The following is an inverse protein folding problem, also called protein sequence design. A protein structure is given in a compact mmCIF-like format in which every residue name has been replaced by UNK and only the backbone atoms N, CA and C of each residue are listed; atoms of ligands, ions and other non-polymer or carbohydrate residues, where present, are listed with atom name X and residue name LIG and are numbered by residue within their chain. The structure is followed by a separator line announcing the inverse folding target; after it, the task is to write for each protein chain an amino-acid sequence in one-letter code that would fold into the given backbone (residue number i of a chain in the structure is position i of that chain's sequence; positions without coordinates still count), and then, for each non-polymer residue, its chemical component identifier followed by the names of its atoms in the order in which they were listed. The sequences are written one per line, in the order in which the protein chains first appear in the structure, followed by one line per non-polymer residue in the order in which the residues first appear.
data_IF_641214622075
#
_entry.id   IF_641214622075
#
_cell.length_a   1.000
_cell.length_b   1.000
_cell.length_c   1.000
_cell.angle_alpha   90.00
_cell.angle_beta   90.00
_cell.angle_gamma   90.00
#
_symmetry.space_group_name_H-M   'P 1'
#
loop_
_entity.id
_entity.type
_entity.pdbx_description
1 polymer ?
#
# COMPACT_ATOMS: atom_id res chain seq x y z
N UNK A 1 -13.72 -5.31 29.09
CA UNK A 1 -13.82 -3.86 28.07
C UNK A 1 -12.51 -3.66 27.49
N UNK A 2 -13.19 -3.72 25.88
CA UNK A 2 -12.12 -4.20 24.85
C UNK A 2 -12.00 -2.84 24.06
N UNK A 3 -11.11 -2.17 23.65
CA UNK A 3 -10.61 -1.29 22.81
C UNK A 3 -9.89 -1.62 21.49
N UNK A 4 -10.51 -1.42 20.28
CA UNK A 4 -9.89 -1.21 19.16
C UNK A 4 -8.97 -0.69 18.73
N UNK A 5 -7.80 -0.83 18.44
CA UNK A 5 -7.00 0.37 17.74
C UNK A 5 -6.57 0.27 16.42
N UNK A 6 -7.17 0.95 15.65
CA UNK A 6 -7.28 1.10 13.95
C UNK A 6 -6.82 2.12 14.02
N UNK A 7 -5.42 2.14 13.45
CA UNK A 7 -4.66 3.56 13.48
C UNK A 7 -3.99 3.48 12.21
N UNK A 8 -3.43 4.60 11.24
CA UNK A 8 -2.86 4.76 9.88
C UNK A 8 -1.60 5.17 10.35
N UNK A 9 -0.43 5.16 9.74
CA UNK A 9 0.99 5.51 9.97
C UNK A 9 0.68 7.39 9.63
N UNK A 10 1.32 7.64 10.45
CA UNK A 10 1.68 9.35 10.99
C UNK A 10 2.83 9.54 10.10
N UNK A 11 2.68 10.23 8.50
CA UNK A 11 3.42 9.97 7.51
C UNK A 11 4.45 10.65 7.62
N UNK A 12 6.13 10.02 7.23
CA UNK A 12 7.22 10.74 7.35
C UNK A 12 7.29 10.64 9.41
N UNK A 13 6.70 10.38 10.08
CA UNK A 13 6.87 10.27 11.59
C UNK A 13 7.14 8.95 12.18
N UNK A 14 5.59 8.16 12.12
CA UNK A 14 5.77 6.72 12.87
C UNK A 14 5.11 5.91 12.08
N UNK A 15 5.10 4.58 11.74
CA UNK A 15 4.85 3.66 11.51
C UNK A 15 3.39 3.33 12.18
N UNK A 16 2.31 3.05 11.48
CA UNK A 16 0.54 2.55 12.29
C UNK A 16 1.12 1.77 13.08
N UNK A 17 1.83 0.74 12.94
CA UNK A 17 2.42 -0.29 14.58
C UNK A 17 2.88 0.06 15.51
N UNK A 18 3.79 0.93 15.42
CA UNK A 18 3.94 1.96 16.72
C UNK A 18 3.22 2.68 17.02
N UNK A 19 2.43 3.44 16.12
CA UNK A 19 1.39 4.60 16.30
C UNK A 19 0.49 3.56 17.54
N UNK A 20 -0.25 2.16 17.15
CA UNK A 20 -1.13 1.38 17.90
C UNK A 20 -0.63 1.23 18.81
N UNK A 21 0.91 0.82 19.21
CA UNK A 21 1.57 0.24 20.44
C UNK A 21 1.72 1.37 21.32
N UNK A 22 1.93 2.80 20.88
CA UNK A 22 1.79 3.62 22.04
C UNK A 22 0.50 4.12 22.37
N UNK A 23 -0.16 3.81 21.49
CA UNK A 23 -1.63 3.99 22.34
C UNK A 23 -2.38 3.34 23.37
N UNK A 24 -2.12 1.76 22.68
CA UNK A 24 -2.17 0.55 23.72
C UNK A 24 -1.01 0.60 25.32
N UNK A 25 -0.03 1.30 24.98
CA UNK A 25 0.98 1.74 26.28
C UNK A 25 -0.09 2.54 27.07
N UNK A 26 -0.53 3.63 26.29
CA UNK A 26 -0.92 4.89 27.49
C UNK A 26 -2.42 4.38 28.26
N UNK A 27 -3.52 3.33 27.14
CA UNK A 27 -4.28 2.77 27.35
C UNK A 27 -4.54 1.80 28.82
N UNK A 28 -3.27 1.06 28.68
CA UNK A 28 -2.98 0.04 29.67
C UNK A 28 -2.19 0.86 31.03
N UNK A 29 -1.61 1.77 31.32
CA UNK A 29 -1.29 2.64 32.26
C UNK A 29 -2.95 3.46 32.67
N UNK A 30 -3.46 4.10 31.83
CA UNK A 30 -4.74 5.32 32.46
C UNK A 30 -5.96 3.99 32.45
N UNK A 31 -6.08 2.78 32.32
CA UNK A 31 -7.27 1.85 32.83
C UNK A 31 -6.64 0.80 32.74
N UNK A 32 -6.39 0.63 34.27
CA UNK A 32 -6.06 -1.10 34.78
C UNK A 32 -7.44 -2.01 34.12
N UNK A 33 -7.08 -3.39 33.46
CA UNK A 33 -8.08 -4.42 33.07
C UNK A 33 -8.28 -4.19 31.49
N UNK A 34 -7.67 -2.84 30.92
CA UNK A 34 -8.18 -2.82 29.45
C UNK A 34 -7.77 -3.82 28.51
N UNK A 35 -8.45 -4.47 27.98
CA UNK A 35 -7.83 -4.89 26.40
C UNK A 35 -8.18 -4.75 25.29
N UNK A 36 -6.44 -4.36 24.56
CA UNK A 36 -6.23 -3.72 23.38
C UNK A 36 -6.43 -4.66 22.19
N UNK A 37 -6.98 -4.10 21.20
CA UNK A 37 -7.24 -5.05 19.63
C UNK A 37 -6.01 -4.27 19.51
N UNK A 38 -4.98 -4.42 18.29
CA UNK A 38 -3.83 -3.65 17.82
C UNK A 38 -4.24 -4.18 16.27
N UNK A 39 -5.10 -3.07 15.76
CA UNK A 39 -5.31 -3.70 14.22
C UNK A 39 -5.27 -2.18 13.52
N UNK A 40 -3.86 -2.17 13.29
CA UNK A 40 -3.36 -1.20 12.09
C UNK A 40 -3.50 -1.01 11.17
N UNK A 41 -4.17 0.21 10.39
CA UNK A 41 -4.90 -0.10 9.23
C UNK A 41 -3.83 0.40 8.34
N UNK A 42 -4.15 0.39 6.55
CA UNK A 42 -3.32 0.56 5.72
C UNK A 42 -4.30 1.38 4.14
N UNK A 43 -3.48 1.88 3.46
CA UNK A 43 -4.35 2.27 2.13
C UNK A 43 -3.58 1.03 0.47
N UNK A 44 -3.17 0.23 1.30
CA UNK A 44 -1.84 -0.37 0.05
C UNK A 44 -0.99 0.34 -0.44
N UNK A 45 -0.07 1.03 0.26
CA UNK A 45 0.86 2.10 0.25
C UNK A 45 1.79 1.31 1.32
N UNK A 46 2.79 2.20 1.42
CA UNK A 46 3.95 1.56 2.29
C UNK A 46 3.63 1.82 3.92
N UNK A 47 4.20 0.33 4.23
CA UNK A 47 3.65 -0.33 5.71
C UNK A 47 2.35 -1.19 5.35
N UNK A 48 1.83 -1.40 4.66
CA UNK A 48 0.44 -2.16 4.86
C UNK A 48 0.70 -3.23 4.76
N UNK A 49 1.97 -4.05 4.55
CA UNK A 49 2.43 -5.76 4.82
C UNK A 49 2.68 -5.70 6.69
N UNK A 50 3.38 -4.90 6.78
CA UNK A 50 3.29 -4.27 8.52
C UNK A 50 2.41 -4.49 9.33
N UNK A 51 1.35 -3.75 8.67
CA UNK A 51 0.15 -3.35 9.59
C UNK A 51 -0.58 -4.81 9.22
N UNK A 52 -0.90 -5.59 7.84
CA UNK A 52 -1.69 -7.22 8.30
C UNK A 52 -0.79 -7.80 8.74
N UNK A 53 0.60 -7.80 8.84
CA UNK A 53 1.00 -8.74 9.40
C UNK A 53 1.11 -8.93 11.03
N UNK A 54 1.09 -7.49 11.23
CA UNK A 54 0.54 -7.31 13.59
C UNK A 54 -0.76 -7.29 13.22
N UNK A 55 -1.76 -7.54 12.66
CA UNK A 55 -2.76 -7.33 12.73
C UNK A 55 -3.53 -8.63 12.83
N UNK A 56 -2.95 -9.47 12.19
CA UNK A 56 -2.86 -11.06 11.51
C UNK A 56 -2.44 -11.87 12.59
N UNK A 57 -0.87 -11.71 13.26
CA UNK A 57 -0.29 -12.23 13.81
C UNK A 57 0.47 -13.19 12.81
N UNK A 58 1.08 -12.55 12.03
CA UNK A 58 1.56 -13.24 10.48
C UNK A 58 3.23 -13.57 10.50
N UNK A 59 4.10 -14.24 9.98
CA UNK A 59 5.28 -14.39 9.74
C UNK A 59 6.31 -13.19 8.58
N UNK A 60 7.01 -13.02 9.18
CA UNK A 60 7.76 -12.40 7.55
C UNK A 60 8.97 -13.48 7.06
N UNK A 61 9.11 -13.38 5.84
CA UNK A 61 9.67 -14.14 4.89
C UNK A 61 10.80 -13.41 4.24
N UNK A 62 11.57 -13.45 3.73
CA UNK A 62 13.09 -12.49 3.15
C UNK A 62 13.04 -13.77 1.75
N UNK A 63 13.30 -12.62 0.71
CA UNK A 63 14.10 -13.24 -0.39
C UNK A 63 15.04 -12.20 -1.00
N UNK A 64 16.34 -13.05 -1.89
CA UNK A 64 17.05 -12.01 -2.37
C UNK A 64 16.60 -11.74 -3.84
N UNK A 65 16.43 -10.89 -4.11
CA UNK A 65 16.36 -9.77 -5.29
C UNK A 65 16.87 -8.87 -5.76
N UNK A 66 16.21 -7.72 -6.69
CA UNK A 66 16.82 -6.51 -7.15
C UNK A 66 16.12 -5.50 -6.64
N UNK A 67 16.74 -3.99 -6.22
CA UNK A 67 15.89 -3.17 -6.38
C UNK A 67 15.52 -2.39 -7.35
N UNK A 68 14.39 -1.35 -7.66
CA UNK A 68 14.76 -0.85 -9.58
C UNK A 68 15.98 -0.27 -10.55
N UNK A 69 16.79 -0.17 -9.92
CA UNK A 69 18.02 0.43 -10.57
C UNK A 69 19.24 -1.23 -10.19
N UNK A 70 18.31 -2.64 -10.24
CA UNK A 70 19.26 -3.77 -10.63
C UNK A 70 20.24 -3.56 -9.69
N UNK A 71 20.60 -3.02 -8.40
CA UNK A 71 21.27 -3.81 -7.52
C UNK A 71 20.45 -5.01 -6.65
N UNK A 72 21.59 -5.83 -6.21
CA UNK A 72 20.87 -6.99 -5.07
C UNK A 72 20.44 -6.20 -3.67
N UNK A 73 19.82 -6.75 -3.65
CA UNK A 73 18.81 -6.68 -2.18
C UNK A 73 18.12 -7.79 -1.87
N UNK A 74 17.77 -7.86 -0.06
CA UNK A 74 17.11 -9.03 0.32
C UNK A 74 15.78 -7.88 0.81
N UNK A 75 14.77 -8.34 0.16
CA UNK A 75 13.11 -8.17 0.10
C UNK A 75 12.32 -8.82 1.05
N UNK A 76 11.47 -8.15 1.50
CA UNK A 76 10.79 -9.05 2.67
C UNK A 76 8.81 -8.57 2.11
N UNK A 77 8.22 -9.65 2.76
CA UNK A 77 6.65 -10.04 2.30
C UNK A 77 6.52 -10.90 3.81
N UNK A 78 5.05 -10.78 3.85
CA UNK A 78 4.35 -11.63 5.17
C UNK A 78 3.81 -12.75 4.23
N UNK A 79 4.12 -13.41 5.39
CA UNK A 79 2.68 -14.18 5.17
C UNK A 79 1.94 -14.81 6.19
N UNK A 80 0.23 -14.90 6.13
CA UNK A 80 -0.63 -14.93 7.00
C UNK A 80 -1.35 -16.46 6.65
N UNK A 81 -1.26 -17.15 7.84
CA UNK A 81 -2.54 -18.88 7.30
C UNK A 81 -3.78 -18.62 8.07
N UNK A 82 -4.45 -19.22 7.22
CA UNK A 82 -5.59 -19.64 7.87
C UNK A 82 -6.03 -20.93 7.65
N UNK A 83 -6.47 -21.54 8.21
CA UNK A 83 -6.23 -23.45 8.69
C UNK A 83 -5.64 -23.15 7.44
N UNK A 84 -5.75 -23.75 6.08
CA UNK A 84 -4.70 -24.54 5.15
C UNK A 84 -4.54 -23.64 4.71
N UNK A 85 -4.87 -22.62 4.22
CA UNK A 85 -4.46 -21.62 3.79
C UNK A 85 -3.34 -20.82 3.55
N UNK A 86 -2.11 -20.40 2.89
CA UNK A 86 -1.28 -19.40 3.01
C UNK A 86 -1.61 -18.29 2.11
N UNK A 87 -1.26 -17.05 2.95
CA UNK A 87 -1.68 -15.86 1.99
C UNK A 87 0.08 -14.86 1.76
N UNK A 88 0.50 -14.70 0.50
CA UNK A 88 1.82 -13.36 1.00
C UNK A 88 0.84 -12.21 0.90
N UNK A 89 1.20 -11.52 1.51
CA UNK A 89 1.16 -9.90 1.61
C UNK A 89 2.38 -9.40 1.24
N UNK A 90 2.27 -8.54 0.77
CA UNK A 90 3.77 -7.63 -0.13
C UNK A 90 3.15 -5.97 -0.49
N UNK A 91 4.28 -5.41 -0.50
CA UNK A 91 4.14 -4.40 -1.15
C UNK A 91 5.47 -4.37 -2.14
N UNK A 92 4.95 -3.88 -3.53
CA UNK A 92 5.97 -3.65 -4.64
C UNK A 92 7.34 -2.67 -3.91
N UNK A 93 6.98 -1.71 -3.07
CA UNK A 93 7.83 -0.71 -2.56
C UNK A 93 9.59 -1.91 -2.24
N UNK A 94 9.25 -2.64 -1.52
CA UNK A 94 10.23 -3.47 -1.05
C UNK A 94 11.50 -3.82 -1.59
N UNK A 95 11.11 -4.37 -3.29
CA UNK A 95 12.13 -3.79 -4.18
C UNK A 95 12.19 -2.79 -5.18
N UNK A 96 10.84 -2.71 -5.43
CA UNK A 96 10.83 -1.61 -6.89
C UNK A 96 10.28 -0.26 -6.40
N UNK A 97 10.78 0.15 -4.93
CA UNK A 97 10.31 1.36 -4.78
C UNK A 97 10.97 2.61 -4.49
N UNK A 98 10.71 3.61 -4.28
CA UNK A 98 11.47 5.22 -4.50
C UNK A 98 12.29 5.34 -3.80
N UNK A 99 12.12 4.37 -2.42
CA UNK A 99 12.75 4.77 -1.14
C UNK A 99 13.90 4.04 -1.44
N UNK A 100 14.11 2.96 -1.68
CA UNK A 100 14.93 2.17 -1.90
C UNK A 100 16.10 2.14 -2.87
N UNK A 101 15.74 3.51 -3.78
CA UNK A 101 16.56 4.30 -4.77
C UNK A 101 17.37 5.71 -4.94
N UNK A 102 16.56 6.28 -3.66
CA UNK A 102 16.83 7.57 -3.05
C UNK A 102 18.27 7.84 -3.30
N UNK A 103 19.19 7.31 -3.01
CA UNK A 103 20.79 7.59 -2.74
C UNK A 103 21.52 7.93 -4.50
N UNK A 104 21.06 7.05 -5.10
CA UNK A 104 20.89 7.31 -6.68
C UNK A 104 20.27 8.33 -7.47
N UNK A 105 20.95 8.81 -8.71
CA UNK A 105 20.42 9.19 -9.76
C UNK A 105 19.51 8.16 -10.31
N UNK A 106 18.07 9.13 -10.62
CA UNK A 106 17.37 8.63 -11.09
C UNK A 106 17.39 8.04 -12.04
N UNK A 107 17.73 6.84 -12.90
CA UNK A 107 16.95 6.19 -14.18
C UNK A 107 16.25 5.79 -14.93
N UNK A 108 14.81 6.29 -15.22
CA UNK A 108 13.60 5.37 -15.22
C UNK A 108 13.62 4.85 -16.75
N UNK A 109 14.75 5.05 -17.77
CA UNK A 109 14.62 4.12 -18.67
C UNK A 109 15.21 2.79 -18.53
N UNK A 110 16.13 2.46 -17.52
CA UNK A 110 16.30 1.27 -17.23
C UNK A 110 15.88 1.12 -16.03
N UNK A 111 15.12 1.89 -14.83
CA UNK A 111 14.28 0.94 -13.86
C UNK A 111 13.44 0.11 -14.11
N UNK A 112 13.53 -1.12 -13.12
CA UNK A 112 12.54 -2.58 -13.63
C UNK A 112 11.83 -2.59 -12.40
N UNK A 113 10.88 -3.15 -12.60
CA UNK A 113 9.81 -4.61 -11.75
C UNK A 113 10.51 -5.92 -11.85
N UNK A 114 11.99 -6.23 -11.75
CA UNK A 114 11.98 -7.24 -11.83
C UNK A 114 12.37 -8.01 -10.14
N UNK A 115 12.44 -7.25 -9.99
CA UNK A 115 13.10 -7.48 -7.93
C UNK A 115 11.09 -7.64 -7.32
N UNK A 116 10.14 -7.30 -7.96
CA UNK A 116 8.86 -7.30 -7.33
C UNK A 116 8.32 -8.50 -8.35
N UNK A 117 8.59 -8.73 -9.35
CA UNK A 117 8.61 -10.36 -9.73
C UNK A 117 9.06 -11.37 -8.97
N UNK A 118 10.25 -11.30 -8.97
CA UNK A 118 10.90 -12.20 -8.09
C UNK A 118 10.51 -12.62 -6.86
N UNK A 119 9.73 -11.36 -6.03
CA UNK A 119 8.70 -12.17 -4.77
C UNK A 119 7.75 -12.27 -4.96
N UNK A 120 7.58 -12.22 -6.07
CA UNK A 120 5.76 -12.91 -6.61
C UNK A 120 5.86 -14.50 -7.18
N UNK A 121 7.16 -14.66 -7.77
CA UNK A 121 7.49 -16.12 -8.31
C UNK A 121 7.96 -16.54 -7.06
N UNK A 122 8.98 -16.58 -6.05
CA UNK A 122 8.86 -16.99 -4.49
C UNK A 122 8.10 -17.17 -3.77
N UNK A 123 6.90 -16.50 -3.45
CA UNK A 123 5.62 -16.90 -3.14
C UNK A 123 5.05 -18.00 -3.47
N UNK A 124 4.79 -18.18 -4.92
CA UNK A 124 4.30 -19.07 -5.65
C UNK A 124 4.87 -20.35 -5.64
N UNK A 125 6.29 -19.91 -5.65
CA UNK A 125 7.18 -21.51 -5.28
C UNK A 125 6.74 -21.89 -3.76
N UNK A 126 6.58 -21.13 -3.28
CA UNK A 126 5.94 -21.69 -1.47
C UNK A 126 4.58 -21.82 -1.46
N UNK A 127 3.96 -21.64 -2.18
CA UNK A 127 2.70 -22.46 -2.79
C UNK A 127 1.68 -22.12 -1.65
N UNK A 128 1.76 -20.27 -1.88
CA UNK A 128 0.58 -19.69 -1.57
C UNK A 128 -0.46 -19.77 -2.31
N UNK A 129 -2.04 -19.79 -1.46
CA UNK A 129 -2.63 -19.55 -2.40
C UNK A 129 -3.72 -18.00 -2.95
N UNK A 130 -2.96 -17.33 -2.48
CA UNK A 130 -3.33 -15.96 -2.37
C UNK A 130 -2.06 -15.27 -2.56
N UNK A 131 -2.14 -13.69 -3.49
CA UNK A 131 -0.99 -12.99 -3.00
C UNK A 131 -1.89 -11.62 -3.01
N UNK A 132 -1.79 -10.82 -1.90
CA UNK A 132 -2.55 -9.25 -1.63
C UNK A 132 -1.09 -8.84 -1.63
N UNK A 133 -1.02 -7.34 -2.88
CA UNK A 133 0.02 -6.52 -3.45
C UNK A 133 -0.33 -5.15 -3.16
N UNK A 134 0.12 -4.65 -1.92
CA UNK A 134 0.50 -3.18 -2.33
C UNK A 134 1.44 -2.24 -3.36
N UNK A 135 0.36 -1.04 -4.42
CA UNK A 135 1.97 -1.15 -5.65
C UNK A 135 1.97 0.66 -5.38
N UNK A 136 1.93 0.67 -4.28
CA UNK A 136 2.11 2.58 -3.45
C UNK A 136 3.83 2.29 -3.59
N UNK A 137 4.38 3.85 -3.67
CA UNK A 137 5.68 4.15 -3.87
C UNK A 137 6.84 3.61 -4.86
N UNK A 138 6.47 3.47 -6.02
CA UNK A 138 6.87 2.70 -6.98
C UNK A 138 8.17 3.66 -7.63
N UNK A 139 9.49 3.00 -8.15
CA UNK A 139 10.41 4.04 -8.65
C UNK A 139 10.36 3.78 -10.76
N UNK A 140 9.58 2.70 -10.89
CA UNK A 140 9.48 2.10 -12.32
C UNK A 140 8.34 2.90 -13.20
N UNK A 141 8.37 2.96 -14.32
CA UNK A 141 7.66 3.59 -15.41
C UNK A 141 8.02 2.78 -16.61
N UNK A 142 7.65 1.19 -16.86
CA UNK A 142 7.81 -0.02 -17.52
C UNK A 142 6.88 -1.05 -17.81
N UNK A 143 5.57 -0.74 -17.43
CA UNK A 143 4.22 -1.28 -17.09
C UNK A 143 4.82 -3.05 -16.62
N UNK A 144 5.16 -3.11 -15.81
CA UNK A 144 5.67 -4.32 -15.29
C UNK A 144 6.16 -5.69 -15.94
N UNK A 145 7.09 -5.10 -17.45
CA UNK A 145 7.54 -5.87 -17.52
C UNK A 145 8.76 -6.60 -17.39
N UNK A 146 9.15 -6.11 -16.69
CA UNK A 146 10.55 -6.75 -15.58
C UNK A 146 9.94 -7.52 -14.86
N UNK A 147 8.58 -7.54 -14.24
CA UNK A 147 7.81 -8.51 -13.32
C UNK A 147 7.76 -9.35 -13.96
N UNK A 148 7.32 -9.04 -15.20
CA UNK A 148 6.42 -10.56 -16.08
C UNK A 148 7.85 -11.31 -16.61
N UNK A 149 8.90 -10.71 -16.85
CA UNK A 149 10.34 -11.57 -17.15
C UNK A 149 10.38 -12.46 -15.81
N UNK A 150 10.45 -12.11 -14.93
CA UNK A 150 10.71 -12.87 -13.49
C UNK A 150 9.83 -13.88 -13.27
N UNK A 151 8.64 -13.97 -14.27
CA UNK A 151 7.56 -15.10 -14.08
C UNK A 151 7.79 -15.77 -15.31
N UNK A 152 8.97 -15.59 -16.37
CA UNK A 152 9.13 -15.92 -17.23
C UNK A 152 8.65 -15.82 -18.63
N UNK A 153 8.17 -14.76 -18.85
CA UNK A 153 7.69 -14.53 -19.96
C UNK A 153 8.81 -13.69 -20.69
N UNK A 154 8.96 -14.05 -22.11
CA UNK A 154 9.55 -13.19 -23.07
C UNK A 154 9.40 -12.42 -23.76
N UNK A 155 10.23 -11.59 -23.71
CA UNK A 155 10.13 -10.15 -24.76
C UNK A 155 11.10 -10.36 -25.98
N UNK A 156 10.38 -9.99 -27.34
CA UNK A 156 11.36 -10.80 -29.00
C UNK A 156 11.26 -9.73 -29.36
N UNK A 157 12.25 -9.52 -30.15
CA UNK A 157 12.82 -8.39 -31.12
C UNK A 157 12.06 -8.84 -32.61
N UNK A 158 11.90 -8.31 -33.72
CA UNK A 158 11.65 -9.04 -35.09
C UNK A 158 12.55 -10.56 -35.67
N UNK A 159 13.52 -10.23 -35.23
CA UNK A 159 14.75 -11.36 -35.59
C UNK A 159 14.06 -12.79 -34.13
N UNK A 160 13.39 -12.32 -33.36
CA UNK A 160 13.00 -13.58 -32.47
C UNK A 160 14.03 -13.45 -31.26
N UNK A 161 15.00 -12.62 -31.41
CA UNK A 161 16.07 -12.42 -30.02
C UNK A 161 15.38 -11.78 -28.79
N UNK A 162 16.13 -12.19 -27.90
CA UNK A 162 15.27 -12.06 -26.61
C UNK A 162 15.78 -10.06 -26.32
N UNK A 163 14.69 -9.32 -25.80
CA UNK A 163 15.21 -8.14 -25.48
C UNK A 163 15.22 -8.22 -24.07
N UNK A 164 16.61 -7.22 -23.07
CA UNK A 164 16.44 -6.87 -22.24
C UNK A 164 15.08 -6.30 -21.71
N UNK A 165 14.10 -6.95 -20.71
CA UNK A 165 12.48 -5.78 -20.43
C UNK A 165 12.80 -4.88 -19.29
N UNK A 166 13.40 -4.07 -19.95
CA UNK A 166 13.27 -2.08 -19.58
C UNK A 166 13.06 -1.30 -20.70
N UNK A 167 11.82 -0.22 -20.58
CA UNK A 167 11.77 0.21 -21.22
C UNK A 167 12.34 0.79 -22.52
N UNK A 168 13.58 1.02 -22.39
CA UNK A 168 14.49 1.62 -23.43
C UNK A 168 14.57 0.65 -24.39
N UNK A 169 14.03 -0.30 -24.68
CA UNK A 169 14.31 -1.48 -25.40
C UNK A 169 12.74 -1.83 -26.10
N UNK A 170 11.79 -1.22 -25.78
CA UNK A 170 10.42 -1.66 -26.01
C UNK A 170 9.96 -1.36 -27.20
N UNK A 171 10.65 0.00 -27.99
CA UNK A 171 10.41 0.24 -29.24
C UNK A 171 11.02 -0.83 -30.49
N UNK A 172 11.96 -2.24 -30.07
CA UNK A 172 12.03 -2.62 -30.51
C UNK A 172 11.14 -4.14 -30.44
N UNK A 173 10.48 -4.05 -29.52
CA UNK A 173 9.49 -5.21 -29.28
C UNK A 173 8.64 -5.52 -30.33
N UNK A 174 8.74 -7.18 -31.20
CA UNK A 174 7.97 -7.68 -32.09
C UNK A 174 6.80 -8.70 -31.36
N UNK A 175 7.38 -9.69 -30.46
CA UNK A 175 6.38 -10.66 -29.91
C UNK A 175 6.55 -10.69 -28.34
N UNK A 176 5.44 -11.24 -27.49
CA UNK A 176 5.39 -11.67 -26.48
C UNK A 176 5.12 -13.00 -25.94
N UNK A 177 5.92 -14.10 -25.80
CA UNK A 177 6.01 -15.17 -25.04
C UNK A 177 5.36 -14.94 -23.86
N UNK A 178 4.19 -15.84 -23.86
CA UNK A 178 3.44 -16.46 -22.42
C UNK A 178 4.84 -17.42 -21.14
N UNK A 179 4.96 -17.14 -20.11
CA UNK A 179 5.36 -17.97 -18.92
C UNK A 179 4.74 -18.83 -18.46
N UNK A 180 5.02 -19.92 -18.09
CA UNK A 180 4.45 -20.96 -17.71
C UNK A 180 4.47 -21.23 -16.45
N UNK A 181 4.65 -20.09 -15.59
CA UNK A 181 4.26 -20.42 -14.14
C UNK A 181 2.98 -19.81 -13.69
N UNK A 182 2.34 -21.44 -12.95
CA UNK A 182 0.72 -20.83 -12.18
C UNK A 182 0.50 -20.00 -11.34
N UNK A 183 0.21 -19.00 -11.73
CA UNK A 183 0.35 -17.60 -10.38
C UNK A 183 -1.28 -18.62 -9.23
N UNK A 184 -0.76 -17.65 -8.29
CA UNK A 184 -2.16 -17.73 -7.67
C UNK A 184 -2.48 -16.81 -7.84
N UNK A 185 -4.06 -16.43 -6.87
CA UNK A 185 -4.55 -15.74 -7.27
C UNK A 185 -4.17 -14.24 -6.42
N UNK A 186 -4.23 -13.12 -7.38
CA UNK A 186 -3.62 -12.01 -6.76
C UNK A 186 -4.51 -10.57 -6.97
N UNK A 187 -4.29 -10.10 -5.81
CA UNK A 187 -4.82 -9.26 -5.11
C UNK A 187 -4.48 -7.95 -5.21
N UNK A 188 -4.67 -6.80 -6.10
CA UNK A 188 -3.64 -5.56 -6.09
C UNK A 188 -4.79 -4.31 -5.15
N UNK A 189 -3.73 -4.01 -3.96
CA UNK A 189 -4.48 -2.59 -3.38
C UNK A 189 -3.79 -1.20 -4.12
N UNK A 190 -5.16 -0.44 -4.95
CA UNK A 190 -4.79 0.11 -5.34
C UNK A 190 -5.67 1.20 -5.31
N UNK A 191 -5.77 2.51 -5.20
CA UNK A 191 -6.73 3.53 -4.92
C UNK A 191 -6.49 5.09 -5.69
N UNK A 192 -5.67 4.12 -7.13
CA UNK A 192 -5.64 5.17 -7.97
C UNK A 192 -6.21 5.02 -9.56
N UNK A 193 -7.09 5.67 -10.10
CA UNK A 193 -7.94 4.96 -10.96
C UNK A 193 -7.14 5.71 -12.45
N UNK A 194 -5.98 5.87 -12.64
CA UNK A 194 -5.56 6.85 -13.94
C UNK A 194 -5.61 5.50 -15.04
N UNK A 195 -5.61 5.58 -15.88
CA UNK A 195 -5.32 4.74 -17.16
C UNK A 195 -3.67 4.80 -17.42
N UNK A 196 -3.08 3.62 -18.21
CA UNK A 196 -1.76 3.91 -18.70
C UNK A 196 -1.09 4.52 -19.14
N UNK A 197 -2.36 5.44 -20.05
CA UNK A 197 -1.44 6.65 -21.39
C UNK A 197 -2.52 7.69 -21.12
N UNK A 198 -2.49 8.80 -21.85
CA UNK A 198 -2.79 9.74 -22.11
C UNK A 198 -2.38 10.81 -20.80
N UNK A 199 -3.88 11.86 -20.96
CA UNK A 199 -3.12 13.20 -20.15
C UNK A 199 -3.25 12.65 -18.68
N UNK A 200 -3.93 11.91 -18.08
CA UNK A 200 -3.98 11.29 -17.09
C UNK A 200 -3.62 9.72 -16.87
N UNK A 201 -2.46 9.58 -17.91
CA UNK A 201 -1.84 8.17 -17.47
C UNK A 201 -0.61 8.11 -16.53
N UNK A 202 -0.13 6.91 -16.61
CA UNK A 202 0.95 6.77 -15.34
C UNK A 202 2.47 8.15 -15.63
N UNK A 203 2.80 8.36 -17.08
CA UNK A 203 3.56 8.65 -17.32
C UNK A 203 3.33 10.66 -17.04
N UNK A 204 2.32 10.74 -17.70
CA UNK A 204 2.17 12.08 -17.56
C UNK A 204 2.11 12.53 -16.03
N UNK A 205 1.39 11.78 -15.08
CA UNK A 205 0.62 11.98 -13.69
C UNK A 205 2.06 12.05 -13.15
N UNK A 206 2.68 10.73 -12.82
CA UNK A 206 3.83 10.10 -11.90
C UNK A 206 5.23 10.57 -12.59
N UNK A 207 5.34 10.36 -13.83
CA UNK A 207 6.26 10.21 -14.19
C UNK A 207 7.68 11.24 -13.66
N UNK A 208 7.33 12.70 -13.38
CA UNK A 208 8.66 13.44 -12.99
C UNK A 208 9.17 12.95 -11.65
N UNK A 209 8.35 12.19 -10.95
CA UNK A 209 9.22 11.87 -9.49
C UNK A 209 9.97 10.98 -9.28
N UNK A 210 9.97 10.11 -10.72
CA UNK A 210 10.11 9.26 -11.15
C UNK A 210 11.99 9.15 -11.74
N UNK A 211 11.91 10.54 -12.45
CA UNK A 211 13.33 10.88 -13.15
C UNK A 211 13.21 11.67 -14.51
N UNK A 212 11.46 11.42 -15.36
CA UNK A 212 11.31 11.04 -16.18
C UNK A 212 10.88 12.60 -16.78
N UNK A 213 12.03 12.77 -17.59
CA UNK A 213 12.10 13.81 -18.70
C UNK A 213 11.56 14.01 -19.88
N UNK A 214 11.59 12.93 -20.68
CA UNK A 214 10.46 12.95 -22.15
C UNK A 214 9.61 11.87 -21.85
N UNK A 215 8.50 12.77 -21.33
CA UNK A 215 7.50 11.90 -21.41
C UNK A 215 6.75 11.62 -22.89
N UNK A 216 7.37 11.83 -24.12
CA UNK A 216 6.78 11.06 -25.20
C UNK A 216 7.76 10.03 -25.40
N UNK A 217 9.08 9.98 -24.76
CA UNK A 217 9.73 8.89 -25.17
C UNK A 217 8.94 7.39 -24.45
N UNK A 218 8.70 7.85 -23.14
CA UNK A 218 7.55 6.75 -22.53
C UNK A 218 6.68 6.45 -22.41
N UNK A 219 6.02 7.66 -23.37
CA UNK A 219 4.19 6.87 -23.71
C UNK A 219 4.39 6.60 -25.17
N UNK A 220 5.30 6.27 -25.93
CA UNK A 220 5.12 5.61 -27.29
C UNK A 220 5.53 4.30 -27.09
N UNK A 221 6.78 4.30 -26.15
CA UNK A 221 7.19 2.83 -26.05
C UNK A 221 6.13 1.42 -24.86
N UNK A 222 5.51 2.77 -24.18
CA UNK A 222 3.88 2.20 -23.27
C UNK A 222 2.73 2.13 -24.45
N UNK A 223 2.44 2.68 -25.37
CA UNK A 223 1.67 2.34 -26.24
C UNK A 223 1.98 1.26 -27.27
N UNK A 224 3.35 1.05 -27.79
CA UNK A 224 3.52 -0.06 -28.39
C UNK A 224 3.61 -1.24 -27.63
N UNK A 225 4.12 -1.49 -26.47
CA UNK A 225 3.78 -2.80 -25.73
C UNK A 225 2.48 -2.64 -25.57
N UNK A 226 1.22 -2.45 -25.12
CA UNK A 226 0.26 -2.02 -24.96
C UNK A 226 -0.49 -2.75 -26.21
N UNK A 227 -0.02 -2.69 -27.29
CA UNK A 227 -0.78 -3.41 -28.63
C UNK A 227 0.09 -4.52 -28.98
N UNK A 228 1.25 -4.43 -28.15
CA UNK A 228 1.48 -5.74 -29.22
C UNK A 228 0.92 -7.02 -28.19
N UNK A 229 0.57 -6.64 -26.75
CA UNK A 229 0.07 -7.37 -25.14
C UNK A 229 -1.25 -7.63 -25.87
N UNK A 230 -2.05 -6.75 -26.30
CA UNK A 230 -3.68 -6.63 -26.90
C UNK A 230 -3.44 -8.03 -28.14
N UNK A 231 -2.30 -8.04 -28.81
CA UNK A 231 -2.17 -8.69 -29.80
C UNK A 231 -1.72 -10.27 -29.64
N UNK A 232 -0.72 -10.61 -28.42
CA UNK A 232 -0.45 -11.26 -28.59
C UNK A 232 -1.06 -12.33 -27.06
N UNK A 233 -1.52 -11.46 -26.13
CA UNK A 233 -2.06 -12.49 -24.83
C UNK A 233 -3.20 -12.10 -25.33
N UNK A 234 -4.12 -11.24 -25.75
CA UNK A 234 -5.85 -11.18 -26.04
C UNK A 234 -6.18 -10.18 -25.41
N UNK A 235 -5.64 -9.64 -24.10
CA UNK A 235 -6.37 -8.86 -23.43
C UNK A 235 -6.14 -7.48 -23.82
N UNK A 236 -6.41 -6.35 -23.33
CA UNK A 236 -6.65 -4.64 -23.22
C UNK A 236 -6.95 -4.04 -21.78
N UNK A 237 -5.95 -3.49 -20.68
CA UNK A 237 -6.15 -3.09 -19.85
C UNK A 237 -6.13 -1.90 -19.90
N UNK A 238 -5.16 -1.44 -20.94
CA UNK A 238 -4.55 0.20 -21.35
C UNK A 238 -5.74 1.25 -20.57
N UNK A 239 -7.25 1.64 -20.54
CA UNK A 239 -8.25 1.94 -20.10
C UNK A 239 -8.69 2.12 -18.53
N UNK A 240 -8.47 0.51 -18.17
CA UNK A 240 -8.81 0.13 -17.22
C UNK A 240 -8.31 0.79 -15.61
N UNK A 241 -9.34 1.39 -14.80
CA UNK A 241 -9.06 2.17 -13.80
C UNK A 241 -7.60 1.50 -12.83
N UNK A 242 -6.92 2.47 -12.57
CA UNK A 242 -5.73 1.90 -12.11
C UNK A 242 -4.70 1.30 -12.91
N UNK A 243 -4.62 0.77 -13.80
CA UNK A 243 -3.90 0.70 -15.00
C UNK A 243 -2.62 1.62 -15.10
N UNK A 244 -2.57 2.94 -15.04
CA UNK A 244 -1.74 3.52 -14.90
C UNK A 244 -0.91 3.64 -13.70
N UNK A 245 -1.44 3.07 -12.69
CA UNK A 245 -0.61 3.15 -10.94
C UNK A 245 0.58 2.26 -10.96
N UNK A 246 1.53 3.02 -10.47
CA UNK A 246 3.41 2.37 -10.19
C UNK A 246 3.73 2.72 -11.78
N UNK A 247 3.84 3.31 -12.41
CA UNK A 247 4.47 3.20 -13.34
C UNK A 247 3.80 2.60 -14.44
N UNK A 248 2.63 1.93 -14.55
CA UNK A 248 1.97 0.70 -15.47
C UNK A 248 1.83 -0.62 -14.39
N UNK A 249 2.57 -0.78 -13.75
CA UNK A 249 2.18 -2.60 -13.01
C UNK A 249 0.89 -2.43 -12.70
N UNK A 250 0.30 -1.69 -12.28
CA UNK A 250 -1.33 -2.18 -12.43
C UNK A 250 -1.59 -2.65 -13.87
N UNK A 251 -1.13 -2.41 -15.01
CA UNK A 251 -1.52 -2.25 -16.30
C UNK A 251 -0.96 -4.03 -16.53
N UNK A 252 0.28 -4.26 -15.95
CA UNK A 252 0.82 -5.12 -16.30
C UNK A 252 0.81 -6.70 -14.88
N UNK A 253 0.28 -6.14 -13.98
CA UNK A 253 -0.49 -6.93 -13.41
C UNK A 253 -1.47 -7.76 -13.88
N UNK A 254 -2.31 -6.70 -13.96
CA UNK A 254 -3.60 -7.57 -14.75
C UNK A 254 -3.39 -8.17 -16.43
N UNK A 255 -2.34 -7.99 -16.74
CA UNK A 255 -2.43 -8.43 -18.50
C UNK A 255 -0.92 -9.83 -18.53
N UNK A 256 -0.67 -9.64 -17.37
CA UNK A 256 0.30 -10.47 -17.33
C UNK A 256 0.30 -12.01 -15.96
N UNK A 257 -0.70 -11.43 -15.12
CA UNK A 257 -0.85 -12.31 -13.99
C UNK A 257 -1.91 -12.64 -13.57
N UNK A 258 -3.07 -11.77 -14.73
CA UNK A 258 -4.76 -12.07 -14.49
C UNK A 258 -5.12 -11.46 -12.96
N UNK A 259 -4.53 -10.16 -12.35
CA UNK A 259 -4.30 -9.91 -10.90
C UNK A 259 -5.79 -8.98 -11.16
N UNK A 260 -6.65 -8.76 -9.85
CA UNK A 260 -7.74 -8.20 -9.88
C UNK A 260 -7.12 -6.60 -9.10
N UNK A 261 -7.60 -5.45 -9.99
CA UNK A 261 -7.28 -4.23 -8.79
C UNK A 261 -8.84 -4.05 -7.83
N UNK A 262 -8.33 -3.57 -6.63
CA UNK A 262 -8.96 -3.29 -5.78
C UNK A 262 -8.72 -1.74 -4.85
N UNK A 263 -9.47 -1.65 -3.95
CA UNK A 263 -9.75 -0.69 -3.06
C UNK A 263 -8.51 -0.85 -2.17
N UNK A 264 -7.49 -0.22 -1.75
CA UNK A 264 -6.38 -1.16 -1.08
C UNK A 264 -7.28 -0.70 0.48
N UNK A 265 -8.10 0.05 1.12
CA UNK A 265 -8.60 0.06 2.25
C UNK A 265 -9.53 -0.92 2.44
N UNK A 266 -10.20 -1.16 1.44
CA UNK A 266 -11.86 -2.23 1.69
C UNK A 266 -10.62 -3.43 1.79
N UNK A 267 -10.01 -3.95 0.89
CA UNK A 267 -9.47 -4.66 0.77
C UNK A 267 -8.53 -5.50 1.91
N UNK A 268 -7.66 -4.41 2.61
CA UNK A 268 -7.10 -4.68 3.75
C UNK A 268 -7.73 -4.65 5.09
N UNK A 269 -9.05 -4.21 5.08
CA UNK A 269 -10.27 -3.78 6.09
C UNK A 269 -10.65 -5.56 6.27
N UNK A 270 -11.30 -6.37 5.03
CA UNK A 270 -11.54 -7.51 4.85
C UNK A 270 -10.61 -8.33 5.57
N UNK A 271 -9.26 -8.23 5.02
CA UNK A 271 -8.34 -9.16 4.99
C UNK A 271 -8.14 -9.20 6.61
N UNK A 272 -7.90 -8.12 6.83
CA UNK A 272 -7.92 -7.90 9.27
C UNK A 272 -8.93 -7.81 9.67
N UNK A 273 -10.23 -8.49 8.92
CA UNK A 273 -11.48 -8.55 10.03
C UNK A 273 -12.00 -7.22 10.26
N UNK A 274 -11.79 -6.39 9.51
CA UNK A 274 -11.95 -5.21 10.57
C UNK A 274 -13.52 -5.04 11.18
N UNK A 275 -14.18 -4.88 10.73
CA UNK A 275 -16.01 -5.18 10.61
C UNK A 275 -16.06 -5.71 12.26
N UNK A 276 -15.74 -6.82 11.91
CA UNK A 276 -16.19 -7.76 13.13
C UNK A 276 -15.02 -7.45 14.14
N UNK A 277 -14.17 -7.03 14.47
CA UNK A 277 -13.22 -6.19 15.15
C UNK A 277 -13.73 -5.18 16.19
N UNK A 278 -14.43 -4.52 15.15
CA UNK A 278 -15.13 -2.95 15.41
C UNK A 278 -16.23 -3.54 16.10
N UNK A 279 -17.20 -4.17 15.25
CA UNK A 279 -18.37 -4.95 16.39
C UNK A 279 -18.31 -5.43 17.83
N UNK A 280 -17.01 -6.23 17.78
CA UNK A 280 -16.94 -6.63 19.00
C UNK A 280 -15.79 -5.39 20.20
N UNK A 281 -15.44 -4.37 19.89
CA UNK A 281 -15.18 -3.68 20.85
C UNK A 281 -16.44 -3.00 21.20
N UNK A 282 -15.84 -2.34 22.24
CA UNK A 282 -16.64 -1.27 22.89
C UNK A 282 -16.28 0.19 22.77
N UNK A 283 -14.87 0.69 22.66
CA UNK A 283 -14.67 1.99 22.07
C UNK A 283 -13.57 1.58 20.50
N UNK A 284 -13.14 2.54 19.42
CA UNK A 284 -12.37 1.91 18.39
C UNK A 284 -11.84 3.91 18.36
N UNK A 285 -10.42 3.19 18.44
CA UNK A 285 -9.67 4.43 17.91
C UNK A 285 -8.94 4.14 16.89
N UNK A 286 -9.22 5.72 16.18
CA UNK A 286 -8.22 5.33 14.88
C UNK A 286 -7.61 6.78 14.82
N UNK A 287 -6.96 7.15 13.68
CA UNK A 287 -6.43 8.27 13.19
C UNK A 287 -5.41 8.76 12.22
N UNK A 288 -4.41 9.38 11.85
CA UNK A 288 -3.62 9.21 10.96
C UNK A 288 -2.68 10.73 11.16
N UNK A 289 -1.65 10.89 10.07
CA UNK A 289 -0.74 11.93 10.32
C UNK A 289 -1.40 13.24 10.59
N UNK A 290 -2.43 13.31 9.73
CA UNK A 290 -3.11 14.73 9.62
C UNK A 290 -4.61 14.17 9.02
N UNK A 291 -6.02 14.71 9.68
CA UNK A 291 -7.02 14.76 9.90
C UNK A 291 -7.32 16.08 8.46
N UNK A 292 -7.74 16.13 7.55
CA UNK A 292 -8.41 17.11 6.88
C UNK A 292 -9.35 17.18 5.42
N UNK A 293 -9.98 17.98 4.60
CA UNK A 293 -10.78 17.82 3.67
C UNK A 293 -10.71 16.52 2.61
N UNK A 294 -9.43 16.24 2.79
CA UNK A 294 -9.06 14.94 1.64
C UNK A 294 -9.37 13.52 2.46
N UNK A 295 -9.29 13.47 4.03
CA UNK A 295 -10.20 12.37 4.61
C UNK A 295 -11.13 11.83 4.60
N UNK A 296 -12.30 13.25 4.81
CA UNK A 296 -13.58 13.10 4.28
C UNK A 296 -14.06 11.73 2.79
N UNK A 297 -13.31 12.17 2.01
CA UNK A 297 -13.37 11.27 0.68
C UNK A 297 -12.53 10.17 0.68
N UNK A 298 -11.34 10.53 1.72
CA UNK A 298 -10.40 8.71 2.02
C UNK A 298 -10.87 8.01 2.66
N UNK A 299 -10.78 6.36 2.86
CA UNK A 299 -11.06 5.41 3.04
C UNK A 299 -10.46 5.39 4.54
N UNK A 300 -8.65 5.07 4.88
CA UNK A 300 -8.66 5.28 6.18
C UNK A 300 -9.21 5.28 7.13
N UNK A 301 -8.79 6.58 8.13
CA UNK A 301 -9.46 6.75 9.50
C UNK A 301 -11.22 6.84 9.49
N UNK A 302 -11.57 7.69 7.97
CA UNK A 302 -13.32 7.87 7.82
C UNK A 302 -13.66 6.45 7.92
N UNK A 303 -13.35 5.77 6.82
CA UNK A 303 -13.81 4.45 6.96
C UNK A 303 -14.14 3.41 8.24
N UNK A 304 -12.69 3.73 8.90
CA UNK A 304 -13.01 3.22 10.34
C UNK A 304 -14.14 3.87 11.02
N UNK A 305 -14.11 5.01 11.11
CA UNK A 305 -15.34 5.61 11.51
C UNK A 305 -16.66 5.64 11.13
N UNK A 306 -16.64 5.73 9.64
CA UNK A 306 -18.23 4.98 9.52
C UNK A 306 -18.34 3.85 9.26
N UNK A 307 -17.79 2.71 9.54
CA UNK A 307 -18.08 1.16 10.09
C UNK A 307 -18.40 1.12 11.00
N UNK A 308 -17.81 2.41 12.28
CA UNK A 308 -17.96 1.98 13.63
C UNK A 308 -19.63 2.33 14.15
N UNK A 309 -19.73 3.63 13.38
CA UNK A 309 -21.30 4.33 13.00
C UNK A 309 -21.95 3.68 13.08
N UNK A 310 -22.20 2.65 11.71
CA UNK A 310 -23.15 1.69 11.42
C UNK A 310 -23.22 0.54 12.35
N UNK A 311 -22.35 0.47 12.94
CA UNK A 311 -22.40 -0.27 14.16
C UNK A 311 -22.88 -0.04 15.71
N UNK A 312 -22.62 1.41 15.62
CA UNK A 312 -23.41 1.84 16.68
C UNK A 312 -22.19 2.01 17.89
N UNK A 313 -20.95 2.30 17.21
CA UNK A 313 -19.95 2.10 18.20
C UNK A 313 -18.76 3.50 18.42
N UNK A 314 -18.83 4.13 19.58
CA UNK A 314 -18.44 4.95 20.10
C UNK A 314 -17.21 4.94 18.99
N UNK A 315 -16.78 6.32 18.58
CA UNK A 315 -15.32 6.47 17.73
C UNK A 315 -14.21 7.34 18.32
N UNK A 316 -12.82 7.77 18.87
CA UNK A 316 -12.18 8.43 19.13
C UNK A 316 -11.00 8.82 17.76
N UNK A 317 -10.26 9.89 17.53
CA UNK A 317 -9.52 9.85 16.38
C UNK A 317 -8.50 10.79 16.83
N UNK A 318 -7.28 10.06 16.85
CA UNK A 318 -6.09 10.84 17.45
C UNK A 318 -5.20 11.19 15.90
N UNK A 319 -4.56 12.66 15.59
CA UNK A 319 -3.98 12.90 14.28
C UNK A 319 -3.01 13.56 14.60
N UNK A 320 -1.64 14.10 13.71
CA UNK A 320 -1.05 15.03 14.05
C UNK A 320 -1.12 16.62 14.00
N UNK A 321 -2.30 16.41 12.96
CA UNK A 321 -2.90 17.68 13.03
C UNK A 321 -4.23 17.64 12.37
N UNK A 322 -5.30 18.63 12.86
CA UNK A 322 -6.76 18.28 12.24
C UNK A 322 -7.04 19.99 12.12
N UNK A 323 -7.18 19.46 10.28
CA UNK A 323 -8.09 20.88 9.54
C UNK A 323 -9.27 20.41 9.21
N UNK A 324 -10.35 21.42 8.98
CA UNK A 324 -11.72 21.24 8.65
C UNK A 324 -12.80 20.56 10.29
N UNK A 325 -11.92 20.87 11.19
CA UNK A 325 -12.41 20.04 12.45
C UNK A 325 -14.10 20.53 12.42
N UNK A 326 -14.91 21.42 11.98
CA UNK A 326 -15.92 21.71 12.03
C UNK A 326 -17.17 20.25 11.19
N UNK A 327 -16.60 20.10 9.85
CA UNK A 327 -16.61 18.88 8.84
C UNK A 327 -16.49 17.49 9.53
N UNK A 328 -15.43 17.23 10.79
CA UNK A 328 -14.59 15.99 10.92
C UNK A 328 -15.52 15.85 12.54
N UNK A 329 -15.94 16.84 12.93
CA UNK A 329 -16.63 16.35 14.60
C UNK A 329 -18.08 15.56 14.71
N UNK A 330 -18.52 15.24 13.33
CA UNK A 330 -19.79 14.93 13.37
C UNK A 330 -19.64 13.09 13.04
N UNK A 331 -18.04 12.87 12.64
CA UNK A 331 -18.09 11.60 12.26
C UNK A 331 -17.17 10.65 13.78
N UNK A 332 -16.96 11.73 14.90
CA UNK A 332 -16.03 11.00 15.61
C UNK A 332 -16.41 11.71 17.11
N UNK A 333 -17.09 10.70 18.40
CA UNK A 333 -17.34 11.18 19.33
C UNK A 333 -16.03 12.19 19.94
N UNK A 334 -14.28 11.69 19.71
CA UNK A 334 -13.85 12.36 20.48
C UNK A 334 -12.58 12.91 19.10
N UNK A 335 -11.90 14.29 18.69
CA UNK A 335 -11.34 14.62 18.18
C UNK A 335 -9.64 15.35 18.83
N UNK A 336 -9.01 14.57 18.89
CA UNK A 336 -7.75 14.80 19.42
C UNK A 336 -6.37 15.38 18.69
N UNK A 337 -5.59 16.74 18.20
CA UNK A 337 -4.55 16.95 17.71
C UNK A 337 -3.86 16.64 18.64
N UNK A 338 -2.65 15.59 17.97
CA UNK A 338 -1.59 15.59 19.24
C UNK A 338 -0.38 16.31 19.37
N UNK A 339 -0.13 17.14 18.32
CA UNK A 339 0.64 18.19 18.02
C UNK A 339 0.80 19.67 18.87
N UNK A 340 1.39 20.01 20.12
CA UNK A 340 1.26 20.85 20.79
C UNK A 340 1.24 22.13 19.57
N UNK A 341 0.43 23.81 19.85
CA UNK A 341 0.03 24.56 18.71
C UNK A 341 1.69 25.38 18.57
N UNK A 342 2.37 25.66 19.70
CA UNK A 342 3.62 26.09 19.39
C UNK A 342 5.07 25.19 19.12
N UNK A 343 4.27 24.11 19.02
CA UNK A 343 5.42 23.12 18.48
C UNK A 343 6.09 23.18 16.99
N UNK A 344 6.97 23.33 16.25
CA UNK A 344 8.01 22.76 14.79
C UNK A 344 7.56 21.86 14.43
N UNK A 345 7.08 21.58 13.30
CA UNK A 345 6.49 20.52 12.53
C UNK A 345 7.44 19.72 12.52
N UNK A 346 8.96 20.05 12.64
CA UNK A 346 10.00 19.12 12.35
C UNK A 346 10.16 18.20 13.86
N UNK A 347 9.80 18.95 14.85
CA UNK A 347 10.00 18.22 16.17
C UNK A 347 9.16 17.35 16.74
N UNK A 348 7.74 17.67 16.29
CA UNK A 348 6.64 17.29 16.35
C UNK A 348 7.11 15.81 16.07
N UNK A 349 7.35 15.82 14.56
CA UNK A 349 7.56 14.30 14.16
C UNK A 349 8.51 13.93 14.22
N UNK A 350 9.68 14.41 14.98
CA UNK A 350 10.42 13.51 15.47
C UNK A 350 9.78 12.66 16.93
N UNK A 351 9.04 13.45 18.01
CA UNK A 351 8.59 13.00 19.03
C UNK A 351 7.06 12.41 18.66
N UNK A 352 7.04 11.63 17.74
CA UNK A 352 5.44 11.65 17.31
C UNK A 352 5.02 10.26 18.27
N UNK A 353 5.87 9.43 18.53
CA UNK A 353 4.94 8.57 19.37
C UNK A 353 4.73 8.76 20.84
N UNK A 354 5.96 9.52 21.34
CA UNK A 354 5.52 10.02 22.70
C UNK A 354 4.47 11.07 22.65
N UNK A 355 4.72 12.40 22.00
CA UNK A 355 3.01 12.97 21.90
C UNK A 355 1.66 11.85 21.72
N UNK A 356 2.16 10.83 20.93
CA UNK A 356 0.52 10.16 20.82
C UNK A 356 0.28 9.51 22.04
N UNK A 357 1.40 9.10 22.81
CA UNK A 357 1.06 8.87 23.83
C UNK A 357 0.43 9.66 25.08
N UNK A 358 1.16 10.69 25.43
CA UNK A 358 1.00 11.87 26.07
C UNK A 358 -0.51 12.44 25.50
N UNK A 359 -1.05 12.49 24.08
CA UNK A 359 -2.47 12.69 24.03
C UNK A 359 -3.10 12.13 24.55
N UNK A 360 -3.07 10.46 24.03
CA UNK A 360 -4.21 9.28 25.03
C UNK A 360 -4.14 9.33 26.54
N UNK A 361 -3.04 9.78 27.01
CA UNK A 361 -3.02 9.58 28.89
C UNK A 361 -3.95 11.14 28.89
N UNK A 362 -4.01 12.12 28.40
CA UNK A 362 -4.83 13.08 28.66
C UNK A 362 -5.93 13.33 28.44
N UNK A 363 -6.42 12.64 27.20
CA UNK A 363 -7.78 12.42 27.12
C UNK A 363 -8.22 10.84 27.61
N UNK A 364 -7.85 9.89 28.52
CA UNK A 364 -7.76 8.62 28.90
C UNK A 364 -9.68 9.15 30.24
N UNK A 365 -9.79 10.59 30.67
CA UNK A 365 -11.13 10.81 31.18
C UNK A 365 -12.11 10.67 29.93
N UNK A 366 -11.84 11.25 29.28
CA UNK A 366 -12.67 11.22 27.86
C UNK A 366 -13.15 9.96 27.08
N UNK A 367 -11.92 9.33 27.08
CA UNK A 367 -12.57 8.21 26.56
C UNK A 367 -13.03 7.07 27.31
N UNK A 368 -12.87 7.09 29.04
CA UNK A 368 -13.62 6.19 29.66
C UNK A 368 -15.20 6.92 29.96
N UNK A 369 -15.30 7.97 29.52
CA UNK A 369 -16.85 8.85 29.25
C UNK A 369 -17.27 8.18 28.69
N UNK A 370 -16.73 7.70 27.12
CA UNK A 370 -17.34 7.31 25.80
C UNK A 370 -17.58 5.78 26.08
N UNK A 371 -17.51 5.09 27.02
CA UNK A 371 -17.18 4.05 27.37
C UNK A 371 -18.48 3.57 28.23
N UNK A 372 -18.89 4.45 29.17
CA UNK A 372 -20.04 4.49 29.95
C UNK A 372 -21.46 5.05 29.05
N UNK A 373 -22.41 3.92 29.18
CA UNK A 373 -23.84 4.13 28.48
C UNK A 373 -24.50 5.41 29.27
#
# INVERSE_FOLDING_TARGET
MRILIAIDKFKGSIPATVAAQAIASALKKAIPGVECDLCPIADGGEGTAEAVITALKGEWCETATFDAQNRPVTARYGLVRDGRQIEAIMEMSAASGLAMVSDLPLDPAFASTLGTGLMLQDATERGVSRIVIGIGGSATNEAGIGMAAALGFRFLDADGEPLTPIIEHMDKLAKIERGNLGMPEILVACDVNNPLLGPHGCTRVYGSQKGVQDSAFFESRLQHLADIVRRDLGVDHREAPGAGAAGGLGFGLMSFCGAELTSGFDLIADLVHLRARIAAADLVITGEGRLDAQTLHGKGPMGVADMARELGKPVAAFAGAIEAEDQLLPRFDLLCAIKPKDMPLAEAMQRGSELLENAVLSQSRALLDLLTP
#
